data_IF_133725908966
#
_entry.id   IF_133725908966
#
_cell.length_a   1.000
_cell.length_b   1.000
_cell.length_c   1.000
_cell.angle_alpha   90.00
_cell.angle_beta   90.00
_cell.angle_gamma   90.00
#
_symmetry.space_group_name_H-M   'P 1'
#
loop_
_entity.id
_entity.type
_entity.pdbx_description
1 polymer ?
#
# COMPACT_ATOMS: atom_id res chain seq x y z
N UNK A 1 -10.89 -16.07 15.27
CA UNK A 1 -10.95 -16.81 14.53
C UNK A 1 -9.29 -15.73 14.03
N UNK A 2 -7.94 -16.21 14.40
CA UNK A 2 -6.89 -15.50 13.38
C UNK A 2 -7.49 -15.33 11.97
N UNK A 3 -6.80 -13.93 11.55
CA UNK A 3 -7.35 -13.98 10.10
C UNK A 3 -5.72 -14.40 9.57
N UNK A 4 -6.34 -14.99 8.28
CA UNK A 4 -5.02 -15.71 7.79
C UNK A 4 -4.21 -14.80 6.77
N UNK A 5 -2.57 -14.38 7.31
CA UNK A 5 -1.59 -13.87 6.80
C UNK A 5 -1.44 -13.80 5.11
N UNK A 6 -1.11 -12.41 4.70
CA UNK A 6 -1.62 -12.21 3.63
C UNK A 6 0.02 -11.65 2.87
N UNK A 7 -0.23 -11.90 1.51
CA UNK A 7 1.27 -11.11 0.98
C UNK A 7 0.58 -9.77 0.16
N UNK A 8 1.61 -8.95 1.10
CA UNK A 8 0.95 -7.92 0.64
C UNK A 8 2.57 -6.44 -0.26
N UNK A 9 1.80 -5.56 -1.14
CA UNK A 9 3.16 -5.26 -1.33
C UNK A 9 2.39 -3.61 -1.33
N UNK A 10 3.37 -2.81 -1.10
CA UNK A 10 3.27 -1.14 -1.20
C UNK A 10 4.15 -0.38 -1.96
N UNK A 11 3.23 0.29 -2.98
CA UNK A 11 3.51 1.25 -3.90
C UNK A 11 4.28 2.37 -3.38
N UNK A 12 5.33 2.87 -3.95
CA UNK A 12 5.90 4.26 -3.34
C UNK A 12 6.01 3.62 -1.29
N UNK A 13 6.41 2.40 -1.39
CA UNK A 13 6.58 1.75 -0.09
C UNK A 13 7.71 2.10 1.12
N UNK A 14 8.47 3.48 0.55
CA UNK A 14 9.71 3.97 0.93
C UNK A 14 9.33 5.42 1.12
N UNK A 15 8.36 6.24 1.01
CA UNK A 15 7.95 7.36 1.19
C UNK A 15 7.61 7.73 2.86
N UNK A 16 7.22 8.86 3.15
CA UNK A 16 6.58 8.91 4.41
C UNK A 16 5.30 8.64 5.00
N UNK A 17 4.32 7.81 3.89
CA UNK A 17 3.44 7.15 4.02
C UNK A 17 3.41 5.69 4.02
N UNK A 18 4.44 5.28 3.01
CA UNK A 18 4.41 4.31 2.45
C UNK A 18 5.26 3.50 3.22
N UNK A 19 6.65 4.08 4.08
CA UNK A 19 7.45 3.24 5.16
C UNK A 19 6.44 2.93 6.27
N UNK A 20 6.09 3.63 7.09
CA UNK A 20 5.47 3.55 8.16
C UNK A 20 4.36 2.15 7.87
N UNK A 21 3.38 2.38 7.30
CA UNK A 21 2.55 1.41 6.97
C UNK A 21 3.41 0.45 6.40
N UNK A 22 4.06 -0.26 5.87
CA UNK A 22 4.59 -1.15 5.08
C UNK A 22 5.27 -1.88 6.60
N UNK A 23 5.67 -0.94 7.20
CA UNK A 23 6.40 -1.89 8.64
C UNK A 23 5.29 -1.81 9.83
N UNK A 24 4.54 -1.36 9.52
CA UNK A 24 2.67 -1.86 10.67
C UNK A 24 2.58 -2.77 10.28
N UNK A 25 2.14 -3.15 8.84
CA UNK A 25 1.60 -4.03 8.29
C UNK A 25 2.36 -5.59 8.73
N UNK A 26 3.56 -5.03 8.44
CA UNK A 26 4.68 -6.52 8.51
C UNK A 26 4.43 -6.85 10.50
N UNK A 27 4.70 -5.75 11.23
CA UNK A 27 4.59 -6.24 12.28
C UNK A 27 3.29 -6.70 12.95
N UNK A 28 2.34 -6.90 12.00
CA UNK A 28 1.01 -7.88 12.29
C UNK A 28 1.39 -9.22 11.66
N UNK A 29 2.15 -8.95 11.25
CA UNK A 29 2.69 -10.70 10.72
C UNK A 29 2.46 -10.94 9.47
N UNK A 30 2.25 -9.83 8.57
CA UNK A 30 1.97 -10.16 6.87
C UNK A 30 3.02 -9.85 6.36
N UNK A 31 3.32 -10.73 5.08
CA UNK A 31 4.57 -10.74 4.50
C UNK A 31 4.38 -9.58 3.46
N UNK A 32 5.56 -8.37 3.49
CA UNK A 32 5.35 -7.22 3.12
C UNK A 32 6.29 -6.70 2.08
N UNK A 33 5.85 -6.72 1.02
CA UNK A 33 6.92 -6.24 0.11
C UNK A 33 6.97 -4.76 -0.45
N UNK A 34 7.96 -3.56 0.16
CA UNK A 34 8.40 -2.64 -0.74
C UNK A 34 8.61 -2.59 -1.40
N UNK A 35 8.01 -1.68 -2.52
CA UNK A 35 8.38 -1.22 -3.99
C UNK A 35 8.07 0.14 -4.20
N UNK A 36 9.55 0.89 -4.52
CA UNK A 36 9.69 2.00 -4.53
C UNK A 36 10.98 2.31 -5.75
N UNK A 37 10.78 3.41 -6.56
CA UNK A 37 11.10 3.72 -7.74
C UNK A 37 13.00 4.28 -7.14
N UNK A 38 13.25 4.77 -5.86
CA UNK A 38 14.00 5.60 -5.39
C UNK A 38 15.10 4.55 -5.02
N UNK A 39 16.17 3.88 -5.63
CA UNK A 39 17.02 3.06 -5.71
C UNK A 39 18.32 3.57 -4.84
N UNK A 40 18.14 4.52 -4.44
CA UNK A 40 19.14 5.21 -2.88
C UNK A 40 18.35 5.19 -1.72
N UNK A 41 17.34 5.19 -1.55
CA UNK A 41 16.42 5.00 -0.50
C UNK A 41 15.93 3.42 0.15
N UNK A 42 16.08 2.67 -1.38
CA UNK A 42 15.94 0.70 -1.29
C UNK A 42 17.34 0.75 -0.72
N UNK A 43 18.72 1.10 -1.25
CA UNK A 43 19.28 0.68 -0.45
C UNK A 43 20.05 1.20 1.26
N UNK A 44 19.68 2.38 0.83
CA UNK A 44 19.60 2.83 2.64
C UNK A 44 18.99 2.05 3.68
N UNK A 45 17.46 1.73 3.46
CA UNK A 45 16.69 0.87 3.61
C UNK A 45 17.39 -0.60 3.88
N UNK A 46 18.04 -1.39 3.14
CA UNK A 46 19.08 -2.53 3.05
C UNK A 46 20.10 -2.28 4.47
N UNK A 47 20.80 -1.41 4.24
CA UNK A 47 21.63 -1.10 5.17
C UNK A 47 21.27 -0.24 6.60
N UNK A 48 19.88 -0.96 7.09
CA UNK A 48 18.96 0.17 8.27
C UNK A 48 18.83 1.79 8.31
N UNK A 49 19.68 2.31 7.55
CA UNK A 49 19.28 3.38 7.01
C UNK A 49 17.95 4.12 7.08
N UNK A 50 16.92 4.32 7.98
CA UNK A 50 15.63 5.09 7.87
C UNK A 50 16.00 6.09 6.87
N UNK A 51 14.78 6.62 5.93
CA UNK A 51 15.25 7.71 5.23
C UNK A 51 14.26 9.20 5.92
N UNK A 52 13.55 9.24 7.03
CA UNK A 52 13.46 9.82 7.48
C UNK A 52 13.47 9.49 9.33
N UNK A 53 12.94 10.67 10.50
CA UNK A 53 12.57 10.43 11.59
C UNK A 53 10.75 10.74 11.97
N UNK A 54 10.31 9.12 12.46
CA UNK A 54 9.12 9.65 12.61
C UNK A 54 9.04 8.56 14.10
N UNK A 55 8.07 9.15 14.68
CA UNK A 55 7.81 8.31 16.25
C UNK A 55 7.79 6.89 15.96
N UNK A 56 8.55 6.13 16.71
CA UNK A 56 8.10 4.85 16.64
C UNK A 56 8.80 3.69 15.30
N UNK A 57 9.02 4.54 14.29
CA UNK A 57 9.34 3.84 12.83
C UNK A 57 10.97 2.80 13.75
N UNK A 58 11.55 3.07 14.51
CA UNK A 58 12.97 2.63 14.61
C UNK A 58 12.40 0.98 14.89
N UNK A 59 11.38 1.12 15.78
CA UNK A 59 10.72 0.11 16.73
C UNK A 59 9.96 -1.01 15.70
N UNK A 60 9.24 -0.39 14.73
CA UNK A 60 8.44 -0.99 13.77
C UNK A 60 9.25 -1.35 12.99
N UNK A 61 10.05 -1.12 12.35
CA UNK A 61 11.36 -1.37 11.22
C UNK A 61 12.13 -2.71 11.72
N UNK A 62 12.52 -3.04 12.67
CA UNK A 62 13.25 -3.89 13.26
C UNK A 62 12.53 -4.95 13.77
N UNK A 63 11.19 -4.74 14.10
CA UNK A 63 10.13 -5.90 13.62
C UNK A 63 9.69 -6.38 12.65
N UNK A 64 9.39 -5.38 11.65
CA UNK A 64 9.61 -5.34 9.92
C UNK A 64 10.51 -6.99 9.31
N UNK A 65 11.63 -6.05 9.91
CA UNK A 65 12.69 -6.95 9.29
C UNK A 65 12.71 -8.36 10.16
N UNK A 66 12.47 -8.66 11.35
CA UNK A 66 11.89 -10.21 11.86
C UNK A 66 10.79 -11.08 10.65
N UNK A 67 10.01 -10.41 10.72
CA UNK A 67 8.65 -10.89 9.48
C UNK A 67 9.31 -10.86 7.99
N UNK A 68 10.74 -10.67 7.85
CA UNK A 68 11.70 -11.02 6.15
C UNK A 68 10.86 -9.84 5.34
N UNK A 69 10.55 -8.69 5.87
CA UNK A 69 9.75 -7.52 4.62
C UNK A 69 10.69 -7.49 3.62
N UNK A 70 10.44 -7.20 2.43
CA UNK A 70 10.99 -6.92 1.30
C UNK A 70 10.95 -6.17 0.68
N UNK A 71 12.46 -5.64 -0.40
CA UNK A 71 12.81 -4.54 -0.50
C UNK A 71 12.91 -4.57 -1.92
N UNK A 72 12.09 -3.49 -3.13
CA UNK A 72 12.36 -4.07 -4.10
C UNK A 72 12.12 -2.45 -5.12
N UNK A 73 12.85 -2.37 -6.12
CA UNK A 73 12.95 -1.23 -7.16
C UNK A 73 11.89 -1.51 -8.56
N UNK A 74 11.28 -2.83 -8.48
CA UNK A 74 10.61 -3.37 -9.90
C UNK A 74 8.85 -4.02 -9.17
N UNK A 75 8.69 -3.20 -10.21
CA UNK A 75 7.09 -3.35 -9.83
C UNK A 75 6.50 -5.24 -10.37
N UNK A 76 7.63 -5.76 -10.98
CA UNK A 76 6.89 -7.02 -10.96
C UNK A 76 7.37 -7.87 -9.86
N UNK A 77 7.68 -7.08 -8.41
CA UNK A 77 8.13 -8.03 -7.52
C UNK A 77 6.36 -8.05 -6.58
N UNK A 78 5.52 -7.64 -7.35
CA UNK A 78 3.95 -7.65 -6.81
C UNK A 78 3.44 -9.00 -7.09
N UNK A 79 4.15 -9.81 -8.08
CA UNK A 79 3.51 -10.81 -8.84
C UNK A 79 2.76 -12.00 -7.81
N UNK A 80 3.10 -11.82 -6.83
CA UNK A 80 2.84 -12.90 -5.98
C UNK A 80 1.52 -12.55 -4.33
N UNK A 81 1.39 -10.87 -4.68
CA UNK A 81 0.72 -10.13 -3.38
C UNK A 81 -0.93 -10.66 -3.77
N UNK A 82 -1.51 -10.46 -2.65
CA UNK A 82 -2.84 -10.63 -2.78
C UNK A 82 -3.54 -9.30 -2.06
N UNK A 83 -2.99 -8.19 -1.28
CA UNK A 83 -3.47 -7.11 -1.73
C UNK A 83 -2.03 -6.19 -2.18
N UNK A 84 -2.52 -4.95 -2.73
CA UNK A 84 -1.24 -4.56 -3.70
C UNK A 84 -1.75 -2.60 -3.10
N UNK A 85 -1.06 -1.99 -2.40
CA UNK A 85 -1.67 -0.89 -1.95
C UNK A 85 -0.52 0.33 -2.60
N UNK A 86 -1.52 1.20 -2.58
CA UNK A 86 -0.38 2.61 -3.55
C UNK A 86 -1.05 3.59 -2.91
N UNK A 87 0.65 3.95 -2.61
CA UNK A 87 0.61 5.42 -1.34
C UNK A 87 1.75 6.47 -2.26
N UNK A 88 1.78 6.60 -3.30
CA UNK A 88 2.24 7.63 -4.24
C UNK A 88 1.95 8.98 -3.65
N UNK A 89 3.26 9.84 -3.26
CA UNK A 89 2.28 11.32 -3.16
C UNK A 89 1.79 11.81 -4.53
N UNK A 90 0.69 13.26 -4.36
CA UNK A 90 -0.23 13.37 -5.26
C UNK A 90 -0.25 14.74 -5.71
N UNK A 91 0.40 15.11 -6.09
CA UNK A 91 -0.13 17.04 -6.86
C UNK A 91 -0.85 17.29 -7.47
N UNK A 92 -1.81 18.25 -7.95
CA UNK A 92 -2.17 18.44 -8.96
C UNK A 92 -1.78 18.56 -9.93
N UNK A 93 -0.57 18.94 -10.41
CA UNK A 93 0.48 18.82 -11.62
C UNK A 93 0.95 17.93 -12.28
N UNK A 94 0.63 18.33 -13.52
CA UNK A 94 0.25 17.16 -14.72
C UNK A 94 1.39 16.36 -14.63
N UNK A 95 2.75 16.67 -14.04
CA UNK A 95 3.96 15.77 -14.34
C UNK A 95 3.48 14.64 -13.28
N UNK A 96 3.15 14.62 -12.50
CA UNK A 96 2.50 13.83 -11.01
C UNK A 96 1.79 12.82 -11.58
N UNK A 97 0.35 13.50 -12.44
CA UNK A 97 -0.45 12.54 -12.97
C UNK A 97 -0.06 11.57 -13.36
N UNK A 98 1.13 12.29 -14.79
CA UNK A 98 1.20 11.42 -15.83
C UNK A 98 2.49 9.73 -15.43
N UNK A 99 2.62 10.08 -14.03
CA UNK A 99 3.69 9.69 -13.10
C UNK A 99 2.93 8.87 -12.29
N UNK A 100 1.93 9.17 -11.85
CA UNK A 100 0.71 8.24 -11.03
C UNK A 100 -0.12 7.27 -12.15
N UNK A 101 -0.57 7.61 -13.47
CA UNK A 101 -1.09 6.68 -14.27
C UNK A 101 0.12 5.53 -14.85
N UNK A 102 1.02 5.79 -15.30
CA UNK A 102 2.31 5.06 -15.45
C UNK A 102 2.30 3.85 -15.02
N UNK A 103 2.27 4.26 -12.99
CA UNK A 103 2.87 3.35 -11.96
C UNK A 103 1.49 2.25 -11.72
N UNK A 104 0.63 2.88 -11.99
CA UNK A 104 -1.01 2.54 -12.07
C UNK A 104 -0.50 1.40 -13.36
N UNK A 105 -0.83 1.42 -14.72
CA UNK A 105 -0.65 0.67 -15.77
C UNK A 105 0.30 -0.43 -15.75
N UNK A 106 1.58 -0.17 -14.73
CA UNK A 106 2.99 -1.35 -14.59
C UNK A 106 2.05 -2.03 -12.81
N UNK A 107 1.34 -1.79 -12.46
CA UNK A 107 0.80 -1.99 -11.19
C UNK A 107 -0.60 -3.46 -12.09
N UNK A 108 -1.21 -2.73 -12.72
CA UNK A 108 -2.29 -3.56 -13.27
C UNK A 108 -1.71 -4.50 -14.22
N UNK A 109 -0.69 -4.52 -15.12
CA UNK A 109 0.34 -5.28 -15.72
C UNK A 109 0.37 -6.50 -15.12
N UNK A 110 1.05 -6.01 -13.38
CA UNK A 110 2.33 -7.70 -12.87
C UNK A 110 1.07 -7.94 -11.77
N UNK A 111 -0.16 -7.03 -11.54
CA UNK A 111 -0.77 -7.90 -10.26
C UNK A 111 -1.57 -8.91 -10.71
N UNK A 112 -1.17 -9.84 -9.97
CA UNK A 112 -2.18 -11.44 -9.78
C UNK A 112 -3.74 -11.29 -10.57
N UNK A 113 -4.33 -12.50 -10.92
CA UNK A 113 -4.98 -12.43 -10.88
C UNK A 113 -6.10 -12.75 -9.21
N UNK A 114 -7.23 -11.85 -9.31
CA UNK A 114 -8.44 -11.70 -8.22
C UNK A 114 -7.43 -10.51 -7.16
N UNK A 115 -5.98 -9.75 -7.74
CA UNK A 115 -5.72 -9.06 -6.16
C UNK A 115 -6.13 -7.58 -5.76
N UNK A 116 -6.39 -7.52 -4.83
CA UNK A 116 -7.03 -6.40 -3.74
C UNK A 116 -6.02 -5.50 -4.02
N UNK A 117 -6.64 -3.95 -4.60
CA UNK A 117 -6.06 -2.35 -5.10
C UNK A 117 -6.32 -1.89 -3.69
N UNK A 118 -5.61 -1.73 -2.83
CA UNK A 118 -5.79 -0.30 -1.77
C UNK A 118 -5.11 1.02 -2.71
N UNK A 119 -5.83 1.93 -3.39
CA UNK A 119 -5.52 3.43 -3.02
C UNK A 119 -5.35 4.43 -1.87
N UNK A 120 -4.35 4.81 -1.62
CA UNK A 120 -4.28 5.49 -0.55
C UNK A 120 -3.71 6.72 -0.41
N UNK A 121 -3.13 6.90 -2.19
CA UNK A 121 -3.21 8.54 -2.66
C UNK A 121 -4.49 9.20 -2.68
N UNK A 122 -4.29 10.46 -2.80
CA UNK A 122 -4.92 11.78 -3.72
C UNK A 122 -5.64 11.71 -4.80
N UNK A 123 -6.32 10.86 -5.16
CA UNK A 123 -6.77 11.21 -6.53
C UNK A 123 -7.95 11.33 -6.88
N UNK A 124 -8.12 12.15 -8.33
CA UNK A 124 -9.49 12.36 -8.65
C UNK A 124 -10.44 11.49 -8.47
N UNK A 125 -11.49 11.42 -8.80
CA UNK A 125 -12.80 10.52 -8.72
C UNK A 125 -12.70 9.99 -10.32
N UNK A 126 -12.42 10.63 -11.09
CA UNK A 126 -12.30 10.09 -12.84
C UNK A 126 -10.99 9.11 -13.22
N UNK A 127 -10.60 9.04 -11.78
CA UNK A 127 -9.06 8.29 -11.44
C UNK A 127 -9.91 6.95 -11.26
N UNK A 128 -10.52 6.83 -10.78
CA UNK A 128 -11.40 5.23 -9.89
C UNK A 128 -12.14 4.88 -11.24
N UNK A 129 -13.29 5.38 -11.95
CA UNK A 129 -13.89 5.45 -13.01
C UNK A 129 -12.67 4.78 -14.21
N UNK A 130 -11.78 5.48 -14.12
CA UNK A 130 -10.49 4.64 -15.17
C UNK A 130 -9.59 3.12 -14.95
N UNK A 131 -9.84 3.02 -13.74
CA UNK A 131 -9.20 2.10 -13.30
C UNK A 131 -10.61 1.18 -13.71
N UNK A 132 -11.08 1.23 -13.01
CA UNK A 132 -12.75 -0.11 -13.11
C UNK A 132 -12.81 -0.39 -14.29
N UNK A 133 -12.48 0.25 -15.48
CA UNK A 133 -13.00 0.60 -16.65
C UNK A 133 -11.86 -0.37 -17.48
N UNK A 134 -10.59 -0.27 -17.10
CA UNK A 134 -9.52 -0.79 -17.48
C UNK A 134 -9.59 -2.13 -17.84
N UNK A 135 -9.31 -2.74 -19.14
CA UNK A 135 -9.33 -3.99 -19.58
C UNK A 135 -8.51 -5.42 -18.68
N UNK A 136 -7.17 -4.91 -18.23
CA UNK A 136 -6.47 -5.73 -16.84
C UNK A 136 -7.13 -5.71 -16.18
N UNK A 137 -7.62 -4.82 -15.63
CA UNK A 137 -8.61 -4.99 -14.16
C UNK A 137 -9.62 -5.74 -14.21
N UNK A 138 -10.22 -6.19 -15.09
CA UNK A 138 -11.89 -6.32 -15.41
C UNK A 138 -11.01 -7.93 -15.76
N UNK A 139 -10.46 -8.33 -16.96
CA UNK A 139 -9.74 -9.54 -17.11
C UNK A 139 -9.29 -10.51 -15.90
N UNK A 140 -8.39 -9.91 -15.10
CA UNK A 140 -7.73 -10.24 -13.84
C UNK A 140 -8.67 -10.35 -12.75
N UNK A 141 -10.33 -9.74 -12.67
CA UNK A 141 -11.07 -10.02 -11.45
C UNK A 141 -10.50 -9.43 -10.47
N UNK A 142 -10.11 -7.82 -10.77
CA UNK A 142 -9.23 -7.52 -9.48
C UNK A 142 -10.50 -6.28 -9.07
N UNK A 143 -10.08 -6.37 -7.83
CA UNK A 143 -11.01 -5.45 -6.82
C UNK A 143 -10.20 -4.33 -6.03
N UNK A 144 -11.26 -3.37 -6.19
CA UNK A 144 -10.44 -1.60 -5.65
C UNK A 144 -11.24 -1.61 -4.24
N UNK A 145 -10.38 -0.36 -3.58
CA UNK A 145 -11.05 0.07 -2.87
C UNK A 145 -9.72 1.14 -2.27
N UNK A 146 -10.85 2.62 -2.26
CA UNK A 146 -10.16 3.74 -2.30
C UNK A 146 -10.34 4.29 -0.88
N UNK A 147 -9.09 4.30 0.08
CA UNK A 147 -9.17 4.49 1.24
C UNK A 147 -7.80 5.51 1.84
N UNK A 148 -8.47 6.81 1.31
CA UNK A 148 -7.70 7.84 1.07
C UNK A 148 -6.83 8.10 2.60
N UNK A 149 -5.39 8.90 2.62
CA UNK A 149 -4.72 8.93 3.90
C UNK A 149 -5.13 10.06 4.39
N UNK A 150 -5.30 10.18 5.23
CA UNK A 150 -5.49 11.16 6.68
C UNK A 150 -4.76 11.56 8.16
N UNK A 151 -3.70 10.68 7.88
CA UNK A 151 -2.71 10.85 8.72
C UNK A 151 -1.96 12.04 8.50
N UNK A 152 -1.69 12.75 9.87
CA UNK A 152 -0.38 13.66 10.02
C UNK A 152 1.03 12.71 9.69
N UNK A 153 1.56 13.59 9.02
CA UNK A 153 3.19 13.46 8.52
C UNK A 153 3.49 13.42 10.08
N UNK A 154 4.63 12.49 10.27
CA UNK A 154 5.64 11.82 11.29
C UNK A 154 4.48 11.05 12.46
N UNK A 155 3.39 11.08 12.36
CA UNK A 155 2.55 10.54 13.71
C UNK A 155 1.99 9.62 13.21
N UNK A 156 2.29 8.56 12.06
CA UNK A 156 1.66 7.46 11.42
C UNK A 156 1.22 6.40 12.24
N UNK A 157 2.31 5.99 12.93
CA UNK A 157 2.76 4.24 13.72
C UNK A 157 1.26 4.94 14.94
N UNK A 158 1.42 5.79 15.26
CA UNK A 158 0.77 6.95 16.63
C UNK A 158 -0.86 6.07 16.13
N UNK A 159 -1.22 7.29 14.72
CA UNK A 159 -2.43 7.20 14.28
C UNK A 159 -3.43 6.08 13.65
N UNK A 160 -2.29 5.05 12.90
CA UNK A 160 -2.78 4.34 12.00
C UNK A 160 -3.60 3.00 13.20
N UNK A 161 -3.47 2.66 14.52
CA UNK A 161 -4.36 1.81 15.14
C UNK A 161 -5.63 2.69 15.37
N UNK A 162 -5.40 3.94 15.60
CA UNK A 162 -6.36 4.81 16.06
C UNK A 162 -7.95 5.49 15.85
N UNK A 163 -7.05 5.99 14.22
CA UNK A 163 -8.32 6.59 13.22
C UNK A 163 -8.70 5.62 12.73
N UNK A 164 -9.96 5.58 12.84
CA UNK A 164 -10.59 4.08 11.40
C UNK A 164 -10.87 4.77 9.94
N UNK A 165 -10.40 3.67 9.59
CA UNK A 165 -10.42 3.86 7.87
C UNK A 165 -11.36 3.79 6.96
N UNK A 166 -11.52 5.29 6.36
CA UNK A 166 -12.49 4.90 4.82
C UNK A 166 -12.39 3.94 3.98
N UNK A 167 -13.03 3.53 4.08
CA UNK A 167 -13.20 1.99 2.63
C UNK A 167 -14.39 2.48 1.81
N UNK A 168 -14.16 3.31 0.79
CA UNK A 168 -14.86 2.92 -0.34
C UNK A 168 -14.42 2.58 -1.64
N UNK A 169 -15.55 1.44 -1.86
CA UNK A 169 -15.81 0.16 -3.02
C UNK A 169 -17.19 0.64 -3.47
N UNK A 170 -17.32 -0.26 -4.36
CA UNK A 170 -18.42 -0.76 -5.01
C UNK A 170 -19.38 -1.24 -4.86
N UNK A 171 -19.75 -2.44 -3.84
CA UNK A 171 -20.65 -2.76 -3.09
C UNK A 171 -20.03 -3.77 -1.83
N UNK A 172 -21.40 -3.97 -1.35
CA UNK A 172 -20.95 -4.63 0.24
C UNK A 172 -20.27 -5.57 -0.03
N UNK A 173 -20.24 -6.33 -1.02
CA UNK A 173 -19.16 -8.28 -1.02
C UNK A 173 -17.68 -8.00 -0.99
N UNK A 174 -17.70 -6.58 -1.71
CA UNK A 174 -15.86 -5.88 -1.67
C UNK A 174 -15.37 -5.31 0.01
N UNK A 175 -16.36 -4.37 0.40
CA UNK A 175 -16.78 -3.96 1.70
C UNK A 175 -15.85 -4.83 2.38
N UNK A 176 -16.48 -6.32 2.09
CA UNK A 176 -16.07 -6.92 3.60
C UNK A 176 -14.59 -7.20 3.48
N UNK A 177 -14.44 -7.37 2.66
CA UNK A 177 -12.54 -8.07 1.67
C UNK A 177 -11.78 -7.17 2.66
N UNK A 178 -11.94 -5.73 2.53
CA UNK A 178 -11.06 -5.04 2.74
C UNK A 178 -11.43 -4.48 4.38
N UNK A 179 -12.30 -4.61 4.65
CA UNK A 179 -12.74 -4.58 6.12
C UNK A 179 -11.81 -5.44 7.03
N UNK A 180 -12.07 -6.58 6.69
CA UNK A 180 -11.49 -7.72 7.37
C UNK A 180 -9.66 -7.37 6.97
N UNK A 181 -9.23 -7.20 6.24
CA UNK A 181 -7.65 -7.04 5.90
C UNK A 181 -7.44 -5.86 6.99
N UNK A 182 -8.14 -4.73 7.37
CA UNK A 182 -7.67 -3.78 8.04
C UNK A 182 -7.74 -4.34 9.32
N UNK A 183 -8.72 -5.07 9.37
CA UNK A 183 -8.87 -5.66 11.00
C UNK A 183 -7.95 -6.49 11.30
N UNK A 184 -7.55 -7.34 10.03
CA UNK A 184 -6.52 -8.16 10.51
C UNK A 184 -5.18 -7.70 10.89
N UNK A 185 -5.14 -6.19 11.31
CA UNK A 185 -3.87 -5.13 10.94
C UNK A 185 -4.23 -4.75 12.34
N UNK A 186 -4.92 -4.51 12.98
CA UNK A 186 -5.60 -3.51 13.96
C UNK A 186 -6.16 -2.06 13.87
N UNK A 187 -6.38 -1.93 12.52
CA UNK A 187 -7.21 -0.81 11.96
C UNK A 187 -8.70 -0.68 11.84
N UNK A 188 -9.15 0.05 12.56
CA UNK A 188 -10.85 0.07 12.77
C UNK A 188 -11.09 0.51 11.34
N UNK A 189 -12.44 -0.23 10.69
CA UNK A 189 -12.96 0.45 9.37
C UNK A 189 -14.40 1.03 9.65
#
# INVERSE_FOLDING_TARGET
MKVPKSNVSVIGGAGHIGLPLSCYIASKGHKVTIVDINENIINNLRDDKLPFNEVNLQHYWKEAKKNKIKLSTKTQSIKDSEFIIITLGSSSKTKDIKIFDKVLDDVLQNAPLQSKIILRSTINIDTIEKIEKNKLFVQKNLKLAYCPERIAEGMSLEELPTMPQIIGVKDDSEYRIFKDFFESIDILG
#
